data_IF_726547844040
#
_entry.id   IF_726547844040
#
_cell.length_a   1.000
_cell.length_b   1.000
_cell.length_c   1.000
_cell.angle_alpha   90.00
_cell.angle_beta   90.00
_cell.angle_gamma   90.00
#
_symmetry.space_group_name_H-M   'P 1'
#
loop_
_entity.id
_entity.type
_entity.pdbx_description
1 polymer ?
#
# COMPACT_ATOMS: atom_id res chain seq x y z
N UNK A 1 17.27 25.42 -10.43
CA UNK A 1 17.07 24.16 -10.25
C UNK A 1 16.32 23.19 -10.67
N UNK A 2 16.78 22.29 -11.49
CA UNK A 2 16.00 21.23 -11.92
C UNK A 2 14.90 20.35 -10.79
N UNK A 3 13.70 19.85 -11.59
CA UNK A 3 13.22 18.42 -10.65
C UNK A 3 13.98 17.57 -10.50
N UNK A 4 14.58 16.95 -11.71
CA UNK A 4 15.68 16.07 -11.22
C UNK A 4 16.49 16.32 -10.61
N UNK A 5 16.91 17.63 -9.87
CA UNK A 5 18.07 17.91 -8.97
C UNK A 5 17.65 17.20 -7.62
N UNK A 6 16.46 17.33 -7.51
CA UNK A 6 15.45 16.90 -6.34
C UNK A 6 15.10 15.12 -6.66
N UNK A 7 15.37 14.24 -6.77
CA UNK A 7 14.99 12.64 -7.34
C UNK A 7 15.90 12.49 -7.04
N UNK A 8 17.11 12.33 -5.74
CA UNK A 8 18.28 11.45 -5.28
C UNK A 8 17.60 10.48 -4.36
N UNK A 9 16.91 9.55 -4.28
CA UNK A 9 16.47 8.78 -3.53
C UNK A 9 16.86 7.49 -4.41
N UNK A 10 17.45 6.45 -4.15
CA UNK A 10 18.19 5.24 -4.84
C UNK A 10 16.65 4.50 -5.37
N UNK A 11 15.26 4.60 -4.93
CA UNK A 11 14.32 4.67 -5.56
C UNK A 11 13.51 5.33 -6.56
N UNK A 12 14.18 6.54 -6.64
CA UNK A 12 13.34 7.48 -7.53
C UNK A 12 12.97 7.11 -8.72
N UNK A 13 14.09 6.56 -9.80
CA UNK A 13 13.94 5.97 -10.77
C UNK A 13 13.14 5.49 -11.74
N UNK A 14 12.45 4.63 -10.89
CA UNK A 14 11.92 3.37 -10.59
C UNK A 14 10.06 3.94 -11.55
N UNK A 15 9.92 2.55 -11.92
CA UNK A 15 8.36 2.61 -11.94
C UNK A 15 7.73 2.68 -10.58
N UNK A 16 6.46 3.14 -10.71
CA UNK A 16 5.39 3.29 -9.46
C UNK A 16 4.13 2.53 -9.49
N UNK A 17 3.86 1.90 -8.44
CA UNK A 17 2.81 0.82 -8.50
C UNK A 17 2.11 1.82 -7.15
N UNK A 18 0.45 2.35 -7.75
CA UNK A 18 -0.57 3.21 -7.10
C UNK A 18 -1.49 2.05 -6.78
N UNK A 19 -2.04 2.40 -5.32
CA UNK A 19 -3.07 1.35 -5.04
C UNK A 19 -3.67 2.82 -3.76
N UNK A 20 -5.29 2.62 -4.82
CA UNK A 20 -6.61 3.58 -4.40
C UNK A 20 -7.21 2.37 -3.21
N UNK A 21 -7.43 3.24 -2.11
CA UNK A 21 -8.28 2.32 -1.37
C UNK A 21 -9.85 3.10 -0.84
N UNK A 22 -10.92 3.20 -0.98
CA UNK A 22 -11.99 3.87 -0.25
C UNK A 22 -11.55 4.16 0.72
N UNK A 23 -12.14 5.01 2.09
CA UNK A 23 -12.43 4.77 3.27
C UNK A 23 -13.11 5.54 3.86
N UNK A 24 -13.45 6.25 5.18
CA UNK A 24 -15.06 6.39 5.28
C UNK A 24 -15.53 7.18 4.75
N UNK A 25 -16.71 7.20 4.69
CA UNK A 25 -17.67 7.75 3.75
C UNK A 25 -18.70 7.12 2.94
N UNK A 26 -18.52 5.79 2.81
CA UNK A 26 -19.65 4.94 2.09
C UNK A 26 -19.35 5.25 0.49
N UNK A 27 -20.40 4.78 -0.26
CA UNK A 27 -20.52 5.04 -1.01
C UNK A 27 -19.82 6.18 -1.78
N UNK A 28 -19.75 7.81 -1.30
CA UNK A 28 -19.25 9.17 -1.55
C UNK A 28 -17.73 8.63 -1.48
N UNK A 29 -17.29 7.78 -0.95
CA UNK A 29 -15.50 7.52 -0.84
C UNK A 29 -15.30 6.85 -1.76
N UNK A 30 -15.93 5.90 -2.29
CA UNK A 30 -15.94 4.65 -3.22
C UNK A 30 -15.81 6.04 -4.77
N UNK A 31 -16.80 7.02 -4.69
CA UNK A 31 -16.49 7.77 -5.61
C UNK A 31 -15.11 8.43 -5.95
N UNK A 32 -15.25 8.80 -4.88
CA UNK A 32 -13.78 9.82 -4.27
C UNK A 32 -12.49 9.60 -4.72
N UNK A 33 -12.23 8.01 -4.96
CA UNK A 33 -11.08 6.81 -4.63
C UNK A 33 -11.30 6.77 -6.30
N UNK A 34 -12.40 6.64 -6.93
CA UNK A 34 -12.46 6.84 -8.55
C UNK A 34 -12.10 8.07 -8.87
N UNK A 35 -12.38 8.69 -8.89
CA UNK A 35 -11.90 10.16 -9.29
C UNK A 35 -10.78 10.85 -8.73
N UNK A 36 -9.62 9.73 -7.97
CA UNK A 36 -8.29 9.79 -7.83
C UNK A 36 -7.95 8.84 -8.75
N UNK A 37 -8.59 7.73 -8.72
CA UNK A 37 -7.55 6.65 -9.95
C UNK A 37 -7.75 7.42 -11.44
N UNK A 38 -8.69 8.15 -11.75
CA UNK A 38 -8.97 8.71 -12.78
C UNK A 38 -8.05 9.83 -13.22
N UNK A 39 -8.21 10.52 -12.30
CA UNK A 39 -6.86 11.74 -12.21
C UNK A 39 -5.61 11.61 -12.15
N UNK A 40 -5.23 10.26 -11.67
CA UNK A 40 -3.65 10.17 -11.99
C UNK A 40 -3.47 9.09 -13.28
N UNK A 41 -4.50 8.64 -14.07
CA UNK A 41 -4.33 7.99 -15.30
C UNK A 41 -4.61 9.18 -15.61
N UNK A 42 -5.16 10.22 -15.83
CA UNK A 42 -4.39 11.36 -17.12
C UNK A 42 -3.47 11.91 -16.79
N UNK A 43 -3.21 12.14 -15.45
CA UNK A 43 -1.75 12.90 -15.07
C UNK A 43 -0.77 11.84 -15.94
N UNK A 44 -0.34 10.75 -15.84
CA UNK A 44 0.24 9.86 -16.29
C UNK A 44 0.08 9.75 -17.70
N UNK A 45 -0.94 9.81 -18.16
CA UNK A 45 -1.01 10.34 -19.92
C UNK A 45 -0.53 11.65 -20.60
N UNK A 46 -0.62 12.35 -19.79
CA UNK A 46 0.06 13.71 -19.93
C UNK A 46 1.30 14.23 -19.93
N UNK A 47 1.46 13.13 -19.23
CA UNK A 47 3.19 13.34 -18.88
C UNK A 47 3.83 12.45 -19.34
N UNK A 48 3.12 11.32 -20.83
CA UNK A 48 4.12 10.03 -22.01
C UNK A 48 4.53 9.26 -20.71
N UNK A 49 3.93 9.14 -19.49
CA UNK A 49 4.05 8.00 -18.99
C UNK A 49 2.71 6.48 -19.47
N UNK A 50 3.62 5.54 -19.17
CA UNK A 50 2.61 4.02 -19.44
C UNK A 50 2.07 4.04 -18.18
N UNK A 51 0.73 3.00 -18.40
CA UNK A 51 0.00 2.76 -17.00
C UNK A 51 -0.18 0.99 -17.60
N UNK A 52 -1.03 0.53 -16.56
CA UNK A 52 -1.10 -0.47 -16.61
C UNK A 52 -2.01 -0.73 -15.64
N UNK A 53 -3.39 -1.21 -15.94
CA UNK A 53 -4.44 -1.83 -14.39
C UNK A 53 -3.91 -3.30 -14.15
N UNK A 54 -3.69 -3.28 -12.71
CA UNK A 54 -3.05 -4.89 -12.03
C UNK A 54 -4.05 -4.88 -11.07
N UNK A 55 -5.55 -4.29 -10.40
CA UNK A 55 -6.35 -4.88 -9.96
C UNK A 55 -7.60 -3.95 -9.97
N UNK A 56 -8.56 -3.83 -9.70
CA UNK A 56 -9.32 -3.30 -10.11
C UNK A 56 -10.76 -3.87 -9.37
N UNK A 57 -11.52 -3.42 -8.18
CA UNK A 57 -12.73 -3.71 -7.50
C UNK A 57 -13.51 -3.02 -7.03
N UNK A 58 -14.48 -2.82 -8.12
CA UNK A 58 -15.71 -2.16 -7.78
C UNK A 58 -16.96 -1.99 -7.01
N UNK A 59 -17.16 -0.39 -6.58
CA UNK A 59 -17.98 -0.02 -5.16
C UNK A 59 -19.06 -0.65 -5.72
N UNK A 60 -19.99 -1.00 -4.37
CA UNK A 60 -21.30 -1.50 -4.56
C UNK A 60 -22.37 -0.74 -5.13
N UNK A 61 -22.28 0.10 -5.40
CA UNK A 61 -23.35 1.29 -5.84
C UNK A 61 -23.14 1.74 -7.09
N UNK A 62 -21.68 2.73 -6.72
CA UNK A 62 -20.74 3.79 -7.48
C UNK A 62 -19.08 3.67 -6.75
N UNK A 63 -18.83 4.30 -8.03
CA UNK A 63 -17.23 4.12 -7.49
C UNK A 63 -16.35 2.93 -7.80
N UNK A 64 -15.41 3.20 -6.81
CA UNK A 64 -14.51 1.61 -6.55
C UNK A 64 -13.73 1.66 -5.23
N UNK A 65 -14.05 0.49 -4.77
CA UNK A 65 -13.53 0.00 -2.84
C UNK A 65 -11.91 0.19 -3.10
N UNK A 66 -11.21 -0.49 -4.21
CA UNK A 66 -10.15 -0.40 -4.20
C UNK A 66 -9.55 -0.49 -6.07
N UNK A 67 -8.06 0.02 -6.45
CA UNK A 67 -7.79 -0.41 -7.57
C UNK A 67 -5.94 -0.29 -7.34
N UNK A 68 -5.32 -0.88 -7.89
CA UNK A 68 -3.69 -0.83 -8.13
C UNK A 68 -3.46 -0.81 -9.96
N UNK A 69 -2.79 0.21 -10.19
CA UNK A 69 -1.93 0.65 -11.72
C UNK A 69 -0.49 0.96 -11.28
N UNK A 70 0.11 0.10 -12.25
CA UNK A 70 1.47 0.51 -12.24
C UNK A 70 1.32 1.30 -13.25
N UNK A 71 2.39 2.49 -13.18
CA UNK A 71 3.01 3.81 -14.15
C UNK A 71 4.06 3.69 -14.25
N UNK A 72 4.65 3.39 -15.26
CA UNK A 72 5.39 3.23 -16.23
C UNK A 72 6.21 4.13 -17.06
N UNK A 73 7.85 4.66 -16.56
CA UNK A 73 8.18 5.93 -17.02
C UNK A 73 9.19 6.18 -16.18
N UNK A 74 10.07 7.39 -16.32
CA UNK A 74 11.33 7.52 -15.97
C UNK A 74 11.58 8.35 -15.02
N UNK A 75 11.60 8.34 -13.87
CA UNK A 75 11.09 8.90 -12.32
C UNK A 75 9.75 8.91 -11.86
N UNK A 76 9.10 8.25 -12.15
CA UNK A 76 7.80 8.00 -11.95
C UNK A 76 7.74 7.92 -10.83
N UNK A 77 7.90 7.23 -9.44
CA UNK A 77 7.86 6.53 -8.27
C UNK A 77 8.56 8.18 -7.56
N UNK A 78 9.64 8.84 -8.02
CA UNK A 78 9.78 10.07 -7.78
C UNK A 78 8.78 10.98 -7.85
N UNK A 79 8.03 10.98 -8.63
CA UNK A 79 7.00 12.50 -9.06
C UNK A 79 6.08 12.25 -8.05
N UNK A 80 5.77 10.71 -7.79
CA UNK A 80 4.23 10.46 -7.38
C UNK A 80 4.43 10.20 -5.44
N UNK A 81 5.57 10.03 -5.18
CA UNK A 81 5.82 9.28 -3.88
C UNK A 81 5.61 10.40 -2.74
N UNK A 82 5.42 11.83 -3.19
CA UNK A 82 4.84 12.79 -2.48
C UNK A 82 3.09 12.76 -2.32
N UNK A 83 2.56 11.60 -2.89
CA UNK A 83 0.88 11.64 -3.28
C UNK A 83 0.61 10.47 -1.88
N UNK A 84 1.47 9.86 -1.66
CA UNK A 84 1.06 8.99 -0.77
C UNK A 84 0.66 9.40 0.81
N UNK A 85 -0.13 9.10 1.06
CA UNK A 85 -1.16 9.14 2.15
C UNK A 85 -2.94 9.15 2.23
N UNK A 86 -3.32 10.28 2.91
CA UNK A 86 -4.93 9.91 3.22
C UNK A 86 -5.16 11.54 2.20
N UNK A 87 -5.98 11.53 1.57
CA UNK A 87 -6.79 12.22 0.47
C UNK A 87 -8.17 12.76 0.69
N UNK A 88 -8.42 13.44 1.51
CA UNK A 88 -9.68 14.10 1.57
C UNK A 88 -10.51 15.19 0.69
N UNK A 89 -11.89 14.93 0.17
CA UNK A 89 -12.58 15.43 0.00
C UNK A 89 -13.92 16.36 0.42
N UNK A 90 -14.21 17.55 0.22
CA UNK A 90 -15.35 17.95 0.73
C UNK A 90 -16.01 18.89 -0.28
N UNK A 91 -17.23 18.60 -0.75
CA UNK A 91 -18.16 18.82 -1.69
C UNK A 91 -19.47 18.46 -1.35
N UNK A 92 -20.78 18.97 -1.99
CA UNK A 92 -22.04 18.93 -2.02
C UNK A 92 -22.20 17.52 -2.29
N UNK A 93 -22.82 16.36 -1.60
CA UNK A 93 -22.79 14.84 -2.50
C UNK A 93 -23.78 14.45 -3.35
N UNK A 94 -23.89 14.53 -4.62
CA UNK A 94 -24.48 13.92 -5.08
C UNK A 94 -25.52 12.62 -5.39
N UNK A 95 -25.04 11.88 -4.21
CA UNK A 95 -25.85 10.78 -3.31
C UNK A 95 -26.62 11.65 -2.28
N UNK A 96 -26.87 12.85 -1.99
CA UNK A 96 -27.53 13.03 -0.76
C UNK A 96 -28.50 13.73 -1.47
N UNK A 97 -30.14 13.15 -1.40
CA UNK A 97 -30.65 14.40 -1.91
C UNK A 97 -31.16 15.18 -0.89
N UNK A 98 -30.47 15.68 -0.02
CA UNK A 98 -31.08 16.73 1.05
C UNK A 98 -29.66 17.71 0.82
N UNK A 99 -28.77 17.47 -0.53
CA UNK A 99 -27.66 18.69 -1.13
C UNK A 99 -26.79 18.93 0.00
N UNK A 100 -26.42 17.93 1.21
CA UNK A 100 -25.58 18.65 2.16
C UNK A 100 -24.40 18.37 1.61
N UNK A 101 -23.53 19.29 2.62
CA UNK A 101 -22.26 19.14 2.53
C UNK A 101 -21.52 17.78 3.15
N UNK A 102 -20.82 17.01 2.21
CA UNK A 102 -20.02 15.72 3.12
C UNK A 102 -18.44 15.84 3.10
N UNK A 103 -18.17 15.09 3.85
CA UNK A 103 -16.37 14.93 3.93
C UNK A 103 -16.24 13.49 3.82
N UNK A 104 -15.32 13.00 2.73
CA UNK A 104 -15.00 11.68 2.39
C UNK A 104 -13.62 11.67 2.45
N UNK A 105 -12.58 10.15 2.64
CA UNK A 105 -11.60 9.88 2.68
C UNK A 105 -11.24 8.76 1.48
N UNK A 106 -10.40 8.63 1.21
CA UNK A 106 -9.53 8.19 -0.01
C UNK A 106 -8.05 8.30 0.41
N UNK A 107 -7.42 6.50 0.55
CA UNK A 107 -6.17 6.50 0.71
C UNK A 107 -5.47 6.36 -0.85
N UNK A 108 -4.07 6.75 -0.81
CA UNK A 108 -3.38 6.59 -1.85
C UNK A 108 -2.52 5.72 -1.74
N UNK A 109 -2.25 4.85 -1.71
CA UNK A 109 -0.56 4.40 -1.26
C UNK A 109 0.46 4.40 -2.71
N UNK A 110 1.73 4.52 -2.52
CA UNK A 110 2.26 4.91 -3.89
C UNK A 110 4.33 3.87 -3.54
N UNK A 111 3.94 3.05 -3.97
CA UNK A 111 5.45 2.37 -3.95
C UNK A 111 6.32 2.00 -5.20
N UNK A 112 7.52 1.79 -5.42
CA UNK A 112 8.59 1.60 -6.43
C UNK A 112 8.24 0.38 -6.94
N UNK A 113 8.13 0.14 -8.45
CA UNK A 113 8.78 -0.97 -8.53
C UNK A 113 10.12 -1.44 -7.92
N UNK A 114 10.18 -3.18 -7.24
CA UNK A 114 11.72 -3.56 -7.28
C UNK A 114 11.81 -4.51 -8.17
N UNK A 115 12.60 -4.15 -8.82
CA UNK A 115 12.84 -5.32 -9.80
C UNK A 115 14.47 -6.24 -9.54
N UNK A 116 15.06 -5.79 -9.18
CA UNK A 116 16.47 -6.42 -8.13
C UNK A 116 15.63 -7.35 -7.04
N UNK A 117 15.69 -8.22 -7.14
CA UNK A 117 16.05 -9.82 -6.36
C UNK A 117 17.01 -9.46 -5.59
N UNK A 118 16.79 -8.74 -4.64
CA UNK A 118 18.12 -8.79 -3.53
C UNK A 118 18.03 -10.32 -3.01
N UNK A 119 18.61 -11.07 -3.19
CA UNK A 119 18.80 -12.31 -3.05
C UNK A 119 19.47 -12.48 -1.32
N UNK A 120 18.46 -12.35 -0.74
CA UNK A 120 19.21 -12.53 0.82
C UNK A 120 19.00 -13.43 1.81
N UNK A 121 20.53 -14.43 1.44
CA UNK A 121 20.84 -15.68 1.76
C UNK A 121 20.76 -15.94 3.03
N UNK A 122 19.39 -16.59 3.29
CA UNK A 122 19.51 -16.87 5.14
C UNK A 122 20.24 -18.38 5.18
N UNK A 123 21.10 -18.32 5.99
CA UNK A 123 21.96 -19.28 6.32
C UNK A 123 21.79 -20.00 7.74
N UNK A 124 21.17 -21.02 7.92
CA UNK A 124 20.87 -21.43 9.15
C UNK A 124 21.94 -21.56 9.85
N UNK A 125 23.38 -21.42 10.22
CA UNK A 125 24.02 -20.80 10.71
C UNK A 125 23.78 -19.25 11.83
N UNK A 126 22.90 -18.69 11.00
CA UNK A 126 23.13 -17.24 11.35
C UNK A 126 21.22 -17.29 12.09
N UNK A 127 20.72 -18.57 12.17
CA UNK A 127 19.05 -18.10 12.55
C UNK A 127 19.30 -19.18 13.90
N UNK A 128 18.90 -18.55 14.97
CA UNK A 128 18.70 -19.46 16.03
C UNK A 128 17.38 -19.46 16.55
N UNK A 129 16.76 -20.44 16.51
CA UNK A 129 15.72 -21.22 16.98
C UNK A 129 15.35 -21.54 18.44
N UNK A 130 14.83 -20.89 19.07
CA UNK A 130 14.22 -21.13 20.36
C UNK A 130 12.95 -21.65 20.23
N UNK A 131 11.76 -22.79 20.74
CA UNK A 131 10.80 -23.46 21.16
C UNK A 131 10.74 -23.21 22.45
N UNK A 132 9.54 -23.04 22.66
CA UNK A 132 9.09 -22.46 24.00
C UNK A 132 7.75 -22.72 23.71
N UNK A 133 6.74 -22.74 25.52
CA UNK A 133 5.88 -22.85 26.01
C UNK A 133 4.83 -21.26 25.12
N UNK A 134 3.73 -21.96 24.15
CA UNK A 134 3.00 -20.53 23.89
C UNK A 134 2.10 -20.37 26.07
N UNK A 135 2.21 -18.62 25.53
CA UNK A 135 1.27 -18.16 26.82
C UNK A 135 0.06 -17.63 26.39
N UNK A 136 -1.26 -18.46 26.36
CA UNK A 136 -2.28 -17.67 25.55
C UNK A 136 -3.56 -18.41 26.87
N UNK A 137 -4.70 -17.54 26.00
CA UNK A 137 -6.57 -17.79 26.69
C UNK A 137 -6.37 -19.43 26.25
N UNK A 138 -5.59 -20.26 26.04
CA UNK A 138 -6.36 -21.60 25.46
C UNK A 138 -6.56 -22.98 26.81
N UNK A 139 -6.89 -23.64 26.25
CA UNK A 139 -7.31 -24.91 26.89
C UNK A 139 -6.35 -25.70 27.47
N UNK A 140 -6.24 -26.50 27.92
CA UNK A 140 -5.22 -27.10 28.97
C UNK A 140 -4.00 -28.03 28.09
N UNK A 141 -4.07 -28.50 26.47
CA UNK A 141 -3.28 -28.49 25.62
C UNK A 141 -2.74 -27.84 25.20
N UNK A 142 -2.85 -26.51 25.25
CA UNK A 142 -2.43 -25.49 24.55
C UNK A 142 -0.76 -25.33 25.73
N UNK A 143 -1.32 -24.93 26.62
CA UNK A 143 0.21 -24.70 28.13
C UNK A 143 0.70 -25.92 28.37
N UNK A 144 0.66 -26.98 27.68
CA UNK A 144 1.23 -28.23 28.18
C UNK A 144 2.42 -28.76 26.81
N UNK A 145 2.35 -28.48 25.38
CA UNK A 145 3.29 -28.71 24.46
C UNK A 145 4.00 -27.06 24.28
N UNK A 146 5.03 -27.80 24.04
CA UNK A 146 6.39 -26.17 23.11
C UNK A 146 6.00 -25.93 21.87
N UNK A 147 4.80 -25.58 21.88
CA UNK A 147 4.32 -24.92 20.29
C UNK A 147 4.76 -23.84 19.48
N UNK A 148 5.29 -22.79 20.36
CA UNK A 148 5.78 -21.64 19.80
C UNK A 148 7.44 -21.60 19.63
N UNK A 149 7.15 -21.24 18.41
CA UNK A 149 8.83 -20.92 18.23
C UNK A 149 8.97 -19.49 18.08
N UNK A 150 10.40 -18.93 18.28
CA UNK A 150 10.87 -18.06 18.21
C UNK A 150 12.62 -18.55 17.48
N UNK A 151 11.78 -17.42 16.06
CA UNK A 151 13.50 -17.23 14.87
C UNK A 151 13.70 -16.25 15.31
N UNK A 152 15.72 -16.05 15.83
CA UNK A 152 16.52 -14.60 16.03
C UNK A 152 17.71 -15.04 14.89
N UNK A 153 17.39 -13.58 13.73
CA UNK A 153 18.69 -13.48 13.00
C UNK A 153 19.74 -12.99 13.62
N UNK A 154 20.24 -13.27 13.86
CA UNK A 154 21.69 -13.24 14.32
C UNK A 154 22.42 -11.53 14.09
N UNK A 155 22.82 -11.48 12.78
CA UNK A 155 23.53 -10.32 12.28
C UNK A 155 23.48 -9.45 12.58
N UNK A 156 21.25 -9.46 12.12
CA UNK A 156 20.09 -8.25 12.01
C UNK A 156 19.69 -8.22 13.17
N UNK A 157 19.62 -8.75 14.18
CA UNK A 157 19.34 -8.93 15.54
C UNK A 157 17.33 -9.21 15.16
N UNK A 158 17.35 -9.10 14.00
CA UNK A 158 15.38 -9.56 13.36
C UNK A 158 14.74 -10.99 14.59
N UNK A 159 13.77 -10.41 15.14
CA UNK A 159 13.19 -11.61 16.05
C UNK A 159 11.73 -11.61 15.37
N UNK A 160 11.48 -12.85 14.88
CA UNK A 160 9.93 -13.42 14.25
C UNK A 160 9.80 -14.53 15.54
N UNK A 161 8.55 -14.34 15.78
CA UNK A 161 7.70 -15.50 16.83
C UNK A 161 6.35 -15.70 16.24
N UNK A 162 5.60 -16.50 16.49
CA UNK A 162 4.75 -17.90 16.09
C UNK A 162 4.12 -18.49 17.34
N UNK A 163 2.86 -18.28 17.71
CA UNK A 163 2.31 -19.45 18.80
C UNK A 163 0.92 -20.02 18.02
#
# INVERSE_FOLDING_TARGET
MCIRDRLTGEYDANNAILTFHAGAGGTEAQDWAQMLYRMYMQWANKHGFEFEMLDYLDGDEAGIKSATIMIEGENAYGFLKSENGIHRLVRISPFDASGRRHTSFAAVEVMPEITEDSEIELRDEDIKMDVYRSSGAGGQKVNKTSSAVRLIHKPTGIVVSCQ
#
